data_IF_947832857540
#
_entry.id   IF_947832857540
#
_cell.length_a   1.000
_cell.length_b   1.000
_cell.length_c   1.000
_cell.angle_alpha   90.00
_cell.angle_beta   90.00
_cell.angle_gamma   90.00
#
_symmetry.space_group_name_H-M   'P 1'
#
loop_
_entity.id
_entity.type
_entity.pdbx_description
1 polymer ?
#
# COMPACT_ATOMS: atom_id res chain seq x y z
N UNK A 1 3.29 2.02 14.48
CA UNK A 1 2.21 2.57 13.21
C UNK A 1 1.73 1.99 12.23
N UNK A 2 0.60 2.56 11.85
CA UNK A 2 0.22 2.41 10.00
C UNK A 2 1.06 2.90 9.16
N UNK A 3 1.39 2.90 7.64
CA UNK A 3 1.62 3.68 6.92
C UNK A 3 0.48 4.80 6.50
N UNK A 4 -0.94 4.39 6.87
CA UNK A 4 -2.36 5.71 6.44
C UNK A 4 -1.59 6.39 8.10
N UNK A 5 -1.73 5.99 8.98
CA UNK A 5 -1.02 6.65 10.15
C UNK A 5 -0.59 7.48 10.62
N UNK A 6 0.25 7.05 10.09
CA UNK A 6 1.89 8.46 9.97
C UNK A 6 1.55 9.59 8.35
N UNK A 7 0.75 9.09 8.04
CA UNK A 7 0.96 10.36 6.42
C UNK A 7 -0.40 10.96 6.85
N UNK A 8 -1.36 10.46 7.75
CA UNK A 8 -2.78 11.08 8.63
C UNK A 8 -2.04 12.27 9.11
N UNK A 9 -1.33 11.86 10.33
CA UNK A 9 -0.60 12.96 11.21
C UNK A 9 0.25 14.06 10.68
N UNK A 10 0.01 13.94 9.24
CA UNK A 10 0.89 15.24 8.95
C UNK A 10 -0.17 16.26 8.59
N UNK A 11 0.27 17.95 8.15
CA UNK A 11 -0.48 18.91 8.21
C UNK A 11 -1.09 18.71 6.56
N UNK A 12 -2.93 19.35 6.75
CA UNK A 12 -3.77 19.14 5.63
C UNK A 12 -3.60 17.68 4.93
N UNK A 13 -3.71 16.46 5.47
CA UNK A 13 -3.68 15.20 4.79
C UNK A 13 -5.26 14.23 5.10
N UNK A 14 -5.08 13.75 4.01
CA UNK A 14 -6.18 12.74 3.74
C UNK A 14 -5.90 11.89 2.75
N UNK A 15 -5.64 10.81 3.49
CA UNK A 15 -5.13 9.19 3.19
C UNK A 15 -5.88 8.56 3.51
N UNK A 16 -6.92 7.45 2.90
CA UNK A 16 -7.44 6.21 2.91
C UNK A 16 -6.54 5.08 3.58
N UNK A 17 -7.43 3.88 3.67
CA UNK A 17 -6.77 2.67 3.57
C UNK A 17 -7.71 1.61 3.08
N UNK A 18 -7.72 1.44 1.89
CA UNK A 18 -8.62 0.05 1.04
C UNK A 18 -9.81 0.78 0.93
N UNK A 19 -9.48 2.17 0.66
CA UNK A 19 -11.35 2.17 0.09
C UNK A 19 -11.53 2.28 -1.02
N UNK A 20 -10.89 1.71 -1.76
CA UNK A 20 -11.85 1.01 -3.09
C UNK A 20 -10.84 -0.06 -3.70
N UNK A 21 -11.64 -0.95 -3.87
CA UNK A 21 -11.02 -2.55 -3.66
C UNK A 21 -10.88 -2.61 -5.28
N UNK A 22 -9.58 -2.46 -6.01
CA UNK A 22 -9.19 -2.16 -7.46
C UNK A 22 -9.27 -3.99 -7.74
N UNK A 23 -9.90 -4.91 -8.54
CA UNK A 23 -9.35 -6.37 -8.84
C UNK A 23 -7.94 -6.16 -9.23
N UNK A 24 -7.05 -7.28 -8.78
CA UNK A 24 -5.60 -7.59 -9.30
C UNK A 24 -5.30 -7.58 -10.55
N UNK A 25 -6.43 -8.50 -10.93
CA UNK A 25 -6.23 -8.62 -12.86
C UNK A 25 -6.65 -7.12 -13.54
N UNK A 26 -5.84 -6.48 -14.41
CA UNK A 26 -6.13 -5.01 -14.51
C UNK A 26 -7.84 -5.27 -15.41
N UNK A 27 -9.16 -4.32 -15.04
CA UNK A 27 -9.99 -3.89 -15.47
C UNK A 27 -9.66 -2.44 -15.78
N UNK A 28 -9.00 -1.44 -16.38
CA UNK A 28 -8.40 -0.33 -16.74
C UNK A 28 -9.82 0.63 -16.21
N UNK A 29 -11.19 0.11 -16.72
CA UNK A 29 -12.16 1.38 -16.88
C UNK A 29 -12.45 1.50 -14.86
N UNK A 30 -12.13 0.23 -14.23
CA UNK A 30 -12.51 0.57 -12.42
C UNK A 30 -10.97 1.11 -12.04
N UNK A 31 -9.77 0.93 -12.62
CA UNK A 31 -8.76 1.67 -12.09
C UNK A 31 -9.15 3.24 -12.43
N UNK A 32 -9.12 4.08 -13.52
CA UNK A 32 -9.56 5.62 -13.89
C UNK A 32 -10.68 5.67 -12.95
N UNK A 33 -12.02 5.18 -13.00
CA UNK A 33 -12.39 6.04 -11.96
C UNK A 33 -12.42 5.91 -10.45
N UNK A 34 -11.24 4.65 -10.03
CA UNK A 34 -10.83 5.36 -8.52
C UNK A 34 -9.78 6.41 -8.75
N UNK A 35 -9.23 6.38 -9.30
CA UNK A 35 -7.78 7.63 -9.49
C UNK A 35 -9.03 8.74 -9.71
N UNK A 36 -9.81 9.01 -9.99
CA UNK A 36 -10.65 10.46 -10.29
C UNK A 36 -11.14 10.29 -9.26
N UNK A 37 -11.99 9.41 -8.12
CA UNK A 37 -12.30 9.44 -6.55
C UNK A 37 -11.33 9.85 -5.93
N UNK A 38 -10.21 9.40 -6.08
CA UNK A 38 -9.07 9.59 -5.21
C UNK A 38 -8.99 11.25 -5.75
N UNK A 39 -9.05 11.46 -6.51
CA UNK A 39 -8.49 12.90 -6.97
C UNK A 39 -9.05 14.29 -6.50
N UNK A 40 -10.48 13.47 -6.08
CA UNK A 40 -11.43 14.65 -5.72
C UNK A 40 -11.76 14.76 -4.27
N UNK A 41 -11.03 14.15 -3.49
CA UNK A 41 -10.30 14.65 -2.15
C UNK A 41 -9.77 16.06 -1.88
N UNK A 42 -10.28 16.23 -0.73
CA UNK A 42 -9.65 18.13 -0.46
C UNK A 42 -8.79 17.76 0.61
N UNK A 43 -7.00 18.05 0.08
CA UNK A 43 -6.50 18.13 1.37
C UNK A 43 -5.06 18.72 0.57
N UNK A 44 -3.77 19.15 0.87
CA UNK A 44 -2.95 19.18 0.55
C UNK A 44 -1.90 17.72 -0.35
N UNK A 45 -2.50 16.99 1.07
CA UNK A 45 -1.65 15.46 0.44
C UNK A 45 -2.94 14.39 0.81
N UNK A 46 -2.89 14.12 -0.17
CA UNK A 46 -3.81 13.01 -0.52
C UNK A 46 -3.68 11.67 -1.13
N UNK A 47 -4.01 10.38 -0.50
CA UNK A 47 -3.82 9.15 -1.02
C UNK A 47 -4.67 8.02 -0.77
N UNK A 48 -4.19 6.74 -1.45
CA UNK A 48 -5.00 5.37 -0.34
C UNK A 48 -3.89 4.35 -0.13
N UNK A 49 -3.95 3.62 0.74
CA UNK A 49 -3.12 2.36 1.24
C UNK A 49 -3.58 1.57 0.90
N UNK A 50 -2.90 0.64 -0.10
CA UNK A 50 -3.98 -0.48 -0.64
C UNK A 50 -2.91 -1.72 -1.29
N UNK A 51 -3.07 -2.70 -1.22
CA UNK A 51 -2.13 -3.57 -2.08
C UNK A 51 -2.52 -3.72 -3.79
N UNK A 52 -3.73 -3.47 -3.89
CA UNK A 52 -4.20 -3.49 -5.54
C UNK A 52 -3.76 -2.02 -6.31
N UNK A 53 -2.62 -1.29 -5.29
CA UNK A 53 -2.22 0.06 -6.14
C UNK A 53 -0.78 -0.49 -6.91
N UNK A 54 -0.50 -1.32 -6.76
CA UNK A 54 0.95 -2.21 -7.19
C UNK A 54 0.36 -2.04 -8.68
N UNK A 55 -0.51 -2.85 -9.04
CA UNK A 55 -0.33 -3.28 -10.50
C UNK A 55 -1.32 -1.60 -11.29
N UNK A 56 -1.35 -0.65 -10.46
CA UNK A 56 -1.49 0.60 -10.94
C UNK A 56 -0.85 2.00 -11.16
N UNK A 57 0.10 1.41 -10.80
CA UNK A 57 1.76 2.28 -10.40
C UNK A 57 1.94 3.35 -12.66
N UNK A 58 1.81 2.53 -13.22
CA UNK A 58 2.12 2.99 -14.40
C UNK A 58 0.60 4.05 -14.84
N UNK A 59 -0.26 3.61 -15.06
CA UNK A 59 -1.37 4.20 -15.34
C UNK A 59 -1.56 4.98 -14.47
N UNK A 60 -1.36 5.49 -12.59
CA UNK A 60 -1.72 6.35 -12.31
C UNK A 60 -0.33 7.68 -12.62
N UNK A 61 0.47 7.38 -12.98
CA UNK A 61 1.63 8.04 -13.33
C UNK A 61 1.46 8.57 -14.32
N UNK A 62 0.45 8.03 -15.45
CA UNK A 62 0.28 8.98 -16.67
C UNK A 62 -0.67 9.88 -16.52
N UNK A 63 -1.40 9.57 -15.57
CA UNK A 63 -2.52 10.83 -15.23
C UNK A 63 -1.92 11.50 -14.07
N UNK A 64 -1.14 11.51 -13.07
CA UNK A 64 -0.14 12.05 -12.11
C UNK A 64 0.81 12.22 -12.10
N UNK A 65 1.72 12.32 -12.92
CA UNK A 65 3.09 12.18 -13.10
C UNK A 65 3.59 12.76 -11.97
N UNK A 66 4.11 13.35 -10.99
CA UNK A 66 4.03 13.42 -9.92
C UNK A 66 3.96 12.44 -8.52
N UNK A 67 3.65 11.38 -8.40
CA UNK A 67 2.45 10.58 -7.58
C UNK A 67 3.73 9.88 -7.05
N UNK A 68 3.60 9.88 -5.44
CA UNK A 68 4.86 9.04 -4.81
C UNK A 68 3.61 7.66 -4.53
N UNK A 69 4.82 6.53 -4.31
CA UNK A 69 4.41 5.42 -3.83
C UNK A 69 5.22 4.54 -3.08
N UNK A 70 5.01 4.42 -1.81
CA UNK A 70 5.63 4.29 -1.18
C UNK A 70 5.18 2.55 -0.95
N UNK A 71 5.68 1.67 -0.78
CA UNK A 71 6.13 0.21 -0.85
C UNK A 71 6.38 -0.37 0.30
N UNK A 72 5.79 -0.80 1.12
CA UNK A 72 6.52 -1.40 2.92
C UNK A 72 6.82 -3.15 2.49
N UNK A 73 7.77 -3.66 2.94
CA UNK A 73 8.26 -4.77 2.93
C UNK A 73 8.43 -5.15 4.04
N UNK A 74 8.55 -7.06 4.31
CA UNK A 74 8.63 -7.15 6.00
C UNK A 74 9.22 -8.95 4.89
N UNK A 75 9.40 -9.58 6.12
CA UNK A 75 9.87 -11.31 5.69
C UNK A 75 8.96 -11.55 5.67
N UNK A 76 9.28 -12.41 4.21
CA UNK A 76 8.09 -13.39 3.65
C UNK A 76 7.37 -14.43 4.96
N UNK A 77 8.32 -14.93 5.35
CA UNK A 77 7.52 -15.91 6.41
C UNK A 77 6.58 -15.09 7.40
N UNK A 78 6.60 -13.94 7.64
CA UNK A 78 5.95 -13.30 8.79
C UNK A 78 4.99 -12.75 7.78
N UNK A 79 5.03 -13.02 6.42
CA UNK A 79 3.75 -12.19 5.87
C UNK A 79 2.44 -13.11 5.61
N UNK A 80 3.59 -14.74 5.65
CA UNK A 80 2.27 -15.74 5.61
C UNK A 80 1.97 -15.88 7.00
N UNK A 81 2.69 -16.04 7.95
CA UNK A 81 1.69 -16.35 9.43
C UNK A 81 1.06 -15.07 9.93
N UNK A 82 1.12 -14.20 9.48
CA UNK A 82 0.00 -12.83 9.48
C UNK A 82 -0.98 -13.01 8.69
N UNK A 83 -0.80 -12.66 7.68
CA UNK A 83 -2.06 -13.45 6.52
C UNK A 83 -2.71 -14.55 7.09
N UNK A 84 -1.84 -15.32 7.44
CA UNK A 84 -3.10 -16.96 7.31
C UNK A 84 -3.73 -16.54 8.77
N UNK A 85 -3.41 -16.00 9.77
CA UNK A 85 -4.15 -15.99 10.76
C UNK A 85 -5.43 -15.13 10.92
N UNK A 86 -5.18 -13.98 9.96
CA UNK A 86 -6.10 -12.49 9.82
C UNK A 86 -7.05 -12.51 8.80
N UNK A 87 -6.32 -13.16 7.55
CA UNK A 87 -7.23 -13.23 6.23
C UNK A 87 -7.89 -14.83 5.42
N UNK A 88 -8.97 -15.07 6.10
CA UNK A 88 -9.36 -16.20 5.73
C UNK A 88 -9.73 -16.57 5.16
N UNK A 89 -10.40 -15.82 3.88
CA UNK A 89 -11.16 -15.87 2.68
C UNK A 89 -9.70 -15.45 1.36
N UNK A 90 -8.67 -15.32 1.60
CA UNK A 90 -7.68 -15.27 0.66
C UNK A 90 -7.44 -16.39 -0.06
N UNK A 91 -7.06 -15.85 -1.43
CA UNK A 91 -7.04 -17.30 -2.12
C UNK A 91 -8.03 -18.67 -2.17
N UNK A 92 -9.63 -18.30 -2.29
CA UNK A 92 -10.63 -18.39 -1.84
C UNK A 92 -11.96 -17.94 -3.26
N UNK A 93 -11.87 -16.99 -3.56
CA UNK A 93 -12.96 -16.45 -4.18
C UNK A 93 -14.16 -16.74 -4.76
N UNK A 94 -15.74 -16.99 -4.30
CA UNK A 94 -16.44 -16.91 -5.30
C UNK A 94 -17.56 -15.99 -4.70
N UNK A 95 -17.73 -15.32 -3.70
CA UNK A 95 -18.97 -14.59 -3.66
C UNK A 95 -18.59 -12.97 -2.87
N UNK A 96 -17.89 -12.64 -2.28
CA UNK A 96 -17.03 -11.31 -1.94
C UNK A 96 -16.21 -10.36 -2.75
N UNK A 97 -16.40 -9.52 -3.44
CA UNK A 97 -15.80 -8.51 -4.52
C UNK A 97 -14.43 -8.12 -3.92
N UNK A 98 -14.25 -8.13 -2.47
CA UNK A 98 -13.37 -7.37 -1.85
C UNK A 98 -12.24 -8.13 -1.91
N UNK A 99 -11.97 -9.50 -2.26
CA UNK A 99 -11.09 -10.37 -2.12
C UNK A 99 -10.60 -10.11 -3.77
N UNK A 100 -11.11 -10.32 -5.15
CA UNK A 100 -10.86 -9.85 -5.90
C UNK A 100 -9.49 -8.62 -6.28
N UNK A 101 -9.40 -7.85 -5.04
CA UNK A 101 -7.96 -7.04 -5.30
C UNK A 101 -7.21 -7.95 -4.94
N UNK A 102 -7.16 -9.36 -4.63
CA UNK A 102 -5.55 -10.24 -4.32
C UNK A 102 -5.83 -10.97 -5.93
N UNK A 103 -4.54 -11.96 -5.87
CA UNK A 103 -4.48 -12.98 -7.30
C UNK A 103 -4.97 -14.09 -6.79
N UNK A 104 -5.09 -15.39 -7.61
CA UNK A 104 -5.63 -16.26 -7.54
C UNK A 104 -4.83 -17.38 -7.78
N UNK A 105 -4.20 -18.20 -7.17
CA UNK A 105 -3.42 -19.57 -7.45
C UNK A 105 -4.27 -21.23 -6.99
N UNK A 106 -4.04 -21.36 -8.29
CA UNK A 106 -3.87 -23.48 -7.91
C UNK A 106 -3.62 -23.90 -7.12
N UNK A 107 -3.68 -23.29 -5.71
CA UNK A 107 -2.35 -23.93 -4.75
C UNK A 107 -3.49 -24.04 -3.67
N UNK A 108 -3.24 -24.91 -2.24
CA UNK A 108 -3.55 -24.40 -1.06
C UNK A 108 -3.31 -23.03 -0.36
N UNK A 109 -4.31 -22.31 0.32
CA UNK A 109 -3.94 -20.95 0.54
C UNK A 109 -2.34 -20.36 1.48
N UNK A 110 -2.03 -21.28 2.17
CA UNK A 110 -0.97 -20.88 2.77
C UNK A 110 0.19 -20.76 1.46
N UNK A 111 0.77 -21.83 0.73
CA UNK A 111 1.07 -21.42 -0.65
C UNK A 111 0.86 -20.51 -1.49
N UNK A 112 -0.18 -19.85 -1.86
CA UNK A 112 -0.54 -18.71 -2.11
C UNK A 112 -0.14 -17.47 -1.80
N UNK A 113 -0.61 -17.78 -0.26
CA UNK A 113 -0.21 -16.48 0.15
C UNK A 113 1.61 -16.10 -0.15
N UNK A 114 2.10 -17.34 -0.18
CA UNK A 114 3.99 -16.84 -0.20
C UNK A 114 3.94 -16.58 -1.74
N UNK A 115 2.84 -17.26 -2.48
CA UNK A 115 3.30 -16.61 -4.37
C UNK A 115 2.90 -15.18 -4.35
N UNK A 116 2.40 -14.75 -3.54
CA UNK A 116 1.56 -13.43 -3.39
C UNK A 116 2.29 -12.52 -3.48
N UNK A 117 2.96 -13.17 -2.04
CA UNK A 117 4.29 -12.34 -1.70
C UNK A 117 5.63 -11.97 -2.29
N UNK A 118 5.82 -13.53 -3.17
CA UNK A 118 6.84 -13.13 -4.40
C UNK A 118 6.59 -12.22 -5.78
N UNK A 119 5.04 -12.50 -6.13
CA UNK A 119 5.18 -11.37 -6.90
C UNK A 119 4.89 -10.28 -6.58
N UNK A 120 4.66 -9.85 -5.19
CA UNK A 120 4.61 -8.67 -4.80
C UNK A 120 5.89 -7.83 -4.61
N UNK A 121 6.84 -8.96 -4.54
CA UNK A 121 8.49 -8.38 -4.36
C UNK A 121 9.08 -8.12 -6.05
N UNK A 122 8.76 -9.33 -6.71
CA UNK A 122 8.76 -9.03 -8.12
C UNK A 122 8.45 -7.52 -8.99
N UNK A 123 7.44 -7.24 -8.50
CA UNK A 123 6.46 -6.01 -9.50
C UNK A 123 6.93 -5.30 -8.63
N UNK A 124 6.87 -5.11 -7.32
CA UNK A 124 7.40 -4.00 -6.69
C UNK A 124 9.16 -3.30 -7.20
N UNK A 125 10.18 -4.61 -7.20
CA UNK A 125 11.39 -3.76 -7.41
C UNK A 125 11.35 -3.68 -8.68
N UNK A 126 10.67 -4.52 -10.29
CA UNK A 126 10.53 -3.84 -11.17
C UNK A 126 10.06 -2.73 -11.54
N UNK A 127 9.19 -1.97 -10.58
CA UNK A 127 8.39 -0.70 -10.88
C UNK A 127 9.62 0.45 -10.02
N UNK A 128 10.14 -0.09 -8.94
CA UNK A 128 11.74 0.74 -7.97
C UNK A 128 12.44 1.02 -9.01
N UNK A 129 12.96 -0.02 -9.89
CA UNK A 129 13.90 0.18 -10.77
C UNK A 129 13.54 1.19 -12.40
N UNK A 130 12.05 1.29 -12.57
CA UNK A 130 11.77 1.70 -13.80
C UNK A 130 11.28 3.28 -13.45
N UNK A 131 10.90 3.32 -12.36
CA UNK A 131 10.52 4.89 -11.63
C UNK A 131 11.30 4.69 -10.48
N UNK A 132 12.33 5.07 -9.81
CA UNK A 132 13.42 5.74 -9.18
C UNK A 132 12.62 6.77 -8.20
N UNK A 133 12.44 7.97 -9.00
CA UNK A 133 11.95 9.12 -8.28
C UNK A 133 10.51 8.78 -7.59
N UNK A 134 10.02 8.13 -8.45
CA UNK A 134 8.10 8.15 -7.97
C UNK A 134 7.83 6.39 -6.78
N UNK A 135 8.64 5.44 -6.54
CA UNK A 135 8.21 4.54 -6.24
C UNK A 135 9.79 4.09 -5.26
N UNK A 136 9.25 3.94 -3.97
CA UNK A 136 10.08 3.44 -3.10
C UNK A 136 10.07 2.52 -2.55
N UNK A 137 10.57 1.07 -2.07
CA UNK A 137 10.31 0.06 -1.54
C UNK A 137 10.94 0.69 0.03
N UNK A 138 10.62 0.01 1.09
CA UNK A 138 11.29 0.79 2.23
C UNK A 138 11.02 -1.02 3.50
N UNK A 139 11.51 -1.07 4.21
CA UNK A 139 11.69 -1.85 5.36
C UNK A 139 10.07 -1.38 5.97
N UNK A 140 9.31 -2.48 6.68
CA UNK A 140 8.10 -2.10 7.38
C UNK A 140 8.41 -1.39 9.40
N UNK A 141 9.78 -2.22 9.20
CA UNK A 141 10.22 -1.47 10.52
C UNK A 141 10.85 -0.09 10.35
N UNK A 142 11.31 0.69 9.13
CA UNK A 142 11.32 2.22 8.76
C UNK A 142 10.01 2.89 9.32
N UNK A 143 9.04 2.16 10.30
CA UNK A 143 7.75 3.13 10.86
C UNK A 143 7.70 3.29 12.07
N UNK A 144 8.94 2.54 12.38
CA UNK A 144 8.78 2.33 13.50
C UNK A 144 10.13 3.38 14.26
N UNK A 145 11.02 3.43 13.61
CA UNK A 145 12.30 4.11 13.60
C UNK A 145 12.10 5.59 13.42
N UNK A 146 13.23 6.75 14.17
CA UNK A 146 12.78 8.09 13.55
C UNK A 146 13.71 8.07 12.21
N UNK A 147 14.75 7.41 11.17
CA UNK A 147 15.46 7.75 10.17
C UNK A 147 14.50 7.65 9.64
N UNK A 148 13.54 6.04 9.81
CA UNK A 148 12.74 5.03 8.73
C UNK A 148 11.14 6.24 8.26
N UNK A 149 10.93 7.00 9.33
CA UNK A 149 10.00 8.11 9.33
C UNK A 149 10.31 8.85 8.80
N UNK A 150 11.40 9.82 8.78
CA UNK A 150 12.29 10.73 8.15
C UNK A 150 11.95 10.58 6.95
N UNK A 151 12.75 9.16 6.12
CA UNK A 151 12.48 8.79 5.11
C UNK A 151 11.37 8.19 4.08
N UNK A 152 10.56 8.26 5.33
CA UNK A 152 9.36 8.31 4.20
C UNK A 152 8.44 9.76 4.22
N UNK A 153 8.63 10.64 4.75
CA UNK A 153 8.12 11.81 5.14
C UNK A 153 8.81 13.00 3.77
N UNK A 154 10.23 12.41 3.61
CA UNK A 154 10.76 13.12 2.95
C UNK A 154 10.85 13.01 1.29
N UNK A 155 10.30 11.14 0.98
CA UNK A 155 9.93 10.59 0.17
C UNK A 155 8.73 11.11 -0.64
N UNK A 156 7.88 11.21 0.51
CA UNK A 156 6.26 11.73 -0.11
C UNK A 156 6.81 13.01 0.18
N UNK A 157 7.29 13.69 -0.02
CA UNK A 157 7.63 15.38 -0.62
C UNK A 157 6.79 16.47 1.00
N UNK A 158 7.19 16.11 1.99
CA UNK A 158 6.23 17.11 3.14
C UNK A 158 7.54 17.52 3.64
N UNK A 159 7.14 18.59 3.67
CA UNK A 159 8.54 19.86 3.94
C UNK A 159 8.76 19.70 5.60
N UNK A 160 10.42 19.78 5.77
CA UNK A 160 10.97 19.27 6.71
C UNK A 160 10.07 19.91 8.29
N UNK A 161 9.95 20.94 8.28
CA UNK A 161 9.67 22.01 9.30
C UNK A 161 8.10 21.59 9.25
N UNK A 162 7.61 20.75 8.77
CA UNK A 162 5.79 20.40 9.41
C UNK A 162 6.46 19.19 9.18
N UNK A 163 6.73 18.04 9.49
CA UNK A 163 7.05 16.57 9.65
C UNK A 163 6.61 16.64 10.48
N UNK A 164 5.30 15.50 11.10
CA UNK A 164 5.39 15.14 12.52
C UNK A 164 5.67 13.96 12.61
N UNK A 165 7.01 13.70 13.47
CA UNK A 165 7.34 12.34 13.44
C UNK A 165 7.21 11.67 14.65
N UNK A 166 6.44 10.41 14.48
CA UNK A 166 5.46 9.82 15.50
C UNK A 166 6.13 8.20 15.73
N UNK A 167 7.28 7.83 16.50
CA UNK A 167 7.85 6.89 17.00
C UNK A 167 7.10 5.72 18.07
N UNK A 168 7.13 4.73 17.73
CA UNK A 168 6.89 3.85 18.76
C UNK A 168 5.25 3.87 19.19
N UNK A 169 4.43 3.90 18.32
CA UNK A 169 3.35 3.94 18.66
C UNK A 169 2.57 2.85 18.00
N UNK A 170 2.70 1.79 18.69
CA UNK A 170 2.22 0.19 18.69
C UNK A 170 0.62 0.28 18.22
N UNK A 171 -0.49 0.71 17.62
CA UNK A 171 -1.53 0.64 17.29
C UNK A 171 -2.26 -0.92 17.28
N UNK A 172 -2.28 -1.63 18.27
CA UNK A 172 -2.52 -3.17 18.97
C UNK A 172 -3.62 -2.04 19.69
N UNK A 173 -4.73 -2.35 19.48
CA UNK A 173 -6.08 -2.65 19.70
C UNK A 173 -7.08 -2.65 19.07
N UNK A 174 -7.39 -3.39 17.60
CA UNK A 174 -8.98 -3.58 17.40
C UNK A 174 -9.54 -4.03 18.50
N UNK A 175 -10.81 -2.77 18.62
CA UNK A 175 -11.79 -3.38 19.91
C UNK A 175 -12.78 -4.57 18.86
N UNK A 176 -12.27 -5.49 19.62
CA UNK A 176 -13.45 -6.70 19.61
C UNK A 176 -14.78 -6.14 19.36
#
# INVERSE_FOLDING_TARGET
>A
MSLTGLLNSQPDSNITHENLPIPWFNEPNVAGQMIEQLLKREAAIIGDVGYYWLNQVNHLLEHVPQAKFICLKRARQEVIESTWAHSRGLNVHPTDPWYRMYPLYNTDRKTAIGLMWDDYCTISEKLQEKYPEHFKILDTDSLNTQVGVETILDFAEVPKEEQVIQIGVRLNKRRQ
#
